data_IF_413035384047
#
_entry.id   IF_413035384047
#
_cell.length_a   1.000
_cell.length_b   1.000
_cell.length_c   1.000
_cell.angle_alpha   90.00
_cell.angle_beta   90.00
_cell.angle_gamma   90.00
#
_symmetry.space_group_name_H-M   'P 1'
#
loop_
_entity.id
_entity.type
_entity.pdbx_description
1 polymer ?
#
# COMPACT_ATOMS: atom_id res chain seq x y z
N UNK A 1 1.55 -11.28 -12.07
CA UNK A 1 3.15 -10.32 -11.30
C UNK A 1 3.94 -10.54 -12.54
N UNK A 2 4.95 -9.65 -12.70
CA UNK A 2 6.05 -9.61 -13.97
C UNK A 2 6.88 -9.03 -13.57
N UNK A 3 8.49 -9.59 -14.27
CA UNK A 3 9.81 -8.68 -13.86
C UNK A 3 9.41 -7.53 -14.28
N UNK A 4 10.29 -6.63 -13.38
CA UNK A 4 10.31 -5.32 -14.18
C UNK A 4 11.41 -5.07 -15.28
N UNK A 5 12.21 -6.21 -15.59
CA UNK A 5 13.08 -5.98 -16.59
C UNK A 5 12.26 -7.13 -17.94
N UNK A 6 11.22 -7.26 -17.54
CA UNK A 6 10.40 -8.58 -18.46
C UNK A 6 9.36 -7.44 -19.61
N UNK A 7 9.19 -7.79 -20.30
CA UNK A 7 8.14 -6.98 -21.11
C UNK A 7 7.05 -7.64 -20.99
N UNK A 8 5.40 -6.98 -20.81
CA UNK A 8 4.67 -7.92 -20.18
C UNK A 8 3.73 -8.38 -21.56
N UNK A 9 3.96 -9.69 -21.89
CA UNK A 9 3.22 -10.47 -22.99
C UNK A 9 1.97 -11.43 -22.67
N UNK A 10 1.02 -11.66 -23.25
CA UNK A 10 -0.22 -12.19 -23.47
C UNK A 10 -0.45 -12.58 -21.99
N UNK A 11 -1.10 -10.98 -21.57
CA UNK A 11 -1.79 -10.21 -20.60
C UNK A 11 -3.54 -10.75 -20.55
N UNK A 12 -3.79 -12.10 -19.97
CA UNK A 12 -5.25 -12.05 -20.21
C UNK A 12 -5.98 -10.76 -19.89
N UNK A 13 -7.06 -10.30 -20.70
CA UNK A 13 -8.49 -9.44 -20.39
C UNK A 13 -8.85 -9.59 -19.03
N UNK A 14 -8.60 -8.00 -18.64
CA UNK A 14 -9.37 -8.18 -17.02
C UNK A 14 -7.87 -7.86 -16.27
N UNK A 15 -7.04 -8.53 -16.43
CA UNK A 15 -6.23 -8.46 -15.43
C UNK A 15 -5.04 -7.51 -15.18
N UNK A 16 -4.85 -7.08 -14.32
CA UNK A 16 -3.88 -5.82 -14.03
C UNK A 16 -2.45 -6.63 -13.94
N UNK A 17 -1.44 -5.68 -14.39
CA UNK A 17 0.12 -6.16 -14.00
C UNK A 17 0.42 -5.59 -12.83
N UNK A 18 1.18 -6.33 -12.04
CA UNK A 18 2.38 -5.95 -11.52
C UNK A 18 3.63 -6.34 -11.29
N UNK A 19 4.46 -5.02 -11.43
CA UNK A 19 5.61 -5.70 -11.99
C UNK A 19 6.58 -5.77 -10.45
N UNK A 20 7.53 -6.46 -10.46
CA UNK A 20 8.71 -6.93 -9.08
C UNK A 20 9.62 -7.09 -9.95
N UNK A 21 10.58 -6.45 -8.33
CA UNK A 21 9.95 -6.14 -6.96
C UNK A 21 9.11 -5.15 -6.81
N UNK A 22 8.32 -5.30 -5.82
CA UNK A 22 7.64 -3.98 -5.70
C UNK A 22 8.63 -3.56 -4.65
N UNK A 23 9.14 -2.18 -4.75
CA UNK A 23 9.62 -1.03 -4.16
C UNK A 23 8.85 0.17 -3.46
N UNK A 24 7.68 0.03 -3.86
CA UNK A 24 7.41 1.45 -3.60
C UNK A 24 5.52 1.52 -3.22
N UNK A 25 5.70 1.55 -1.81
CA UNK A 25 4.04 0.48 -1.62
C UNK A 25 3.61 1.85 -0.40
N UNK A 26 2.32 2.17 -1.27
CA UNK A 26 1.23 2.54 -0.14
C UNK A 26 0.69 1.62 1.18
N UNK A 27 0.46 2.44 2.10
CA UNK A 27 -0.24 0.95 3.19
C UNK A 27 -1.21 2.09 3.89
N UNK A 28 -2.30 1.61 3.64
CA UNK A 28 -3.78 2.26 3.79
C UNK A 28 -4.21 2.62 5.22
N UNK A 29 -4.08 1.41 6.10
CA UNK A 29 -3.92 0.73 7.28
C UNK A 29 -2.95 0.59 8.48
N UNK A 30 -3.08 0.22 9.71
CA UNK A 30 -1.89 0.33 10.38
C UNK A 30 -1.61 -1.13 10.12
N UNK A 31 -2.88 -2.20 10.33
CA UNK A 31 -2.78 -3.63 10.28
C UNK A 31 -1.77 -3.96 9.01
N UNK A 32 -1.21 -3.11 7.84
CA UNK A 32 -0.76 -3.67 6.70
C UNK A 32 0.34 -3.22 6.94
N UNK A 33 0.91 -1.63 7.59
CA UNK A 33 1.84 -1.23 7.79
C UNK A 33 2.70 -1.98 8.65
N UNK A 34 2.01 -2.56 9.51
CA UNK A 34 2.63 -3.52 10.64
C UNK A 34 3.04 -4.86 10.36
N UNK A 35 2.58 -5.50 9.34
CA UNK A 35 3.33 -6.83 8.11
C UNK A 35 4.50 -6.08 8.20
N UNK A 36 4.52 -5.09 6.82
CA UNK A 36 5.95 -4.74 6.45
C UNK A 36 7.07 -4.12 7.57
N UNK A 37 6.63 -3.74 8.73
CA UNK A 37 7.16 -3.69 10.09
C UNK A 37 7.78 -5.00 10.14
N UNK A 38 6.75 -6.43 10.70
CA UNK A 38 7.35 -7.54 11.18
C UNK A 38 8.75 -8.02 9.87
N UNK A 39 8.11 -7.89 8.56
CA UNK A 39 9.10 -8.21 8.03
C UNK A 39 10.34 -8.05 7.75
N UNK A 40 10.83 -6.49 8.54
CA UNK A 40 12.14 -5.87 7.79
C UNK A 40 11.69 -4.70 6.80
N UNK A 41 10.57 -4.44 6.13
CA UNK A 41 10.74 -3.89 4.82
C UNK A 41 9.93 -2.47 4.98
N UNK A 42 10.10 -2.33 5.81
CA UNK A 42 9.75 -0.67 5.91
C UNK A 42 10.24 0.26 5.10
N UNK A 43 11.55 0.39 4.58
CA UNK A 43 11.80 0.86 3.56
C UNK A 43 11.44 0.38 2.32
N UNK A 44 10.48 0.02 1.99
CA UNK A 44 9.47 -0.33 0.91
C UNK A 44 7.94 0.61 0.92
N UNK A 45 7.87 1.19 2.29
CA UNK A 45 6.67 1.81 2.85
C UNK A 45 7.15 3.25 2.11
N UNK A 46 6.63 3.26 1.09
CA UNK A 46 6.57 5.34 0.47
C UNK A 46 5.08 5.72 1.08
N UNK A 47 4.42 5.81 1.52
CA UNK A 47 3.27 6.37 1.98
C UNK A 47 2.04 5.74 2.70
N UNK A 48 1.38 6.26 3.64
CA UNK A 48 0.47 6.44 4.76
C UNK A 48 -0.56 6.58 4.64
N UNK A 49 -1.59 6.60 5.27
CA UNK A 49 -2.82 7.26 5.92
C UNK A 49 -2.71 8.21 6.89
N UNK A 50 -2.01 7.44 8.29
CA UNK A 50 -2.29 7.55 9.50
C UNK A 50 -0.73 7.00 9.71
N UNK A 51 -0.23 8.40 11.07
CA UNK A 51 0.83 8.01 12.10
C UNK A 51 0.27 8.34 13.02
N UNK A 52 -0.95 7.73 13.17
CA UNK A 52 -1.46 7.80 14.78
C UNK A 52 -1.24 6.43 15.37
N UNK A 53 -0.54 6.51 16.63
CA UNK A 53 -0.63 5.51 17.64
C UNK A 53 1.17 4.48 16.40
N UNK A 54 1.70 5.53 15.97
CA UNK A 54 3.14 4.85 15.27
C UNK A 54 4.17 4.73 16.24
N UNK A 55 4.93 3.71 16.08
CA UNK A 55 6.15 3.63 17.97
C UNK A 55 7.21 3.56 16.81
N UNK A 56 7.27 2.87 15.20
CA UNK A 56 8.56 1.92 14.68
C UNK A 56 9.18 3.60 14.46
N UNK A 57 10.15 3.34 14.86
CA UNK A 57 11.34 4.12 14.77
C UNK A 57 12.16 5.12 13.27
N UNK A 58 12.45 3.55 12.50
CA UNK A 58 12.37 3.99 10.93
C UNK A 58 11.27 4.42 10.00
N UNK A 59 10.55 4.46 10.28
CA UNK A 59 9.23 4.95 9.68
C UNK A 59 8.20 6.49 10.65
N UNK A 60 8.97 6.47 11.24
CA UNK A 60 9.01 7.89 11.77
C UNK A 60 10.05 9.05 11.00
N UNK A 61 11.24 8.28 11.06
CA UNK A 61 12.50 8.94 10.40
C UNK A 61 12.57 9.50 8.80
N UNK A 62 11.27 8.33 8.15
CA UNK A 62 11.29 8.03 7.08
C UNK A 62 10.15 9.27 6.40
N UNK A 63 9.21 9.42 7.27
CA UNK A 63 8.13 10.18 7.41
C UNK A 63 8.54 11.80 7.48
N UNK A 64 9.85 11.88 8.41
CA UNK A 64 10.36 13.23 8.94
C UNK A 64 11.18 13.73 7.82
N UNK A 65 11.73 13.11 7.09
CA UNK A 65 12.62 12.58 5.62
C UNK A 65 12.32 13.49 4.41
N UNK A 66 10.61 12.62 4.48
CA UNK A 66 10.02 12.51 2.77
C UNK A 66 10.35 11.42 2.66
N UNK A 67 11.14 10.30 2.61
CA UNK A 67 11.37 9.11 2.52
C UNK A 67 9.58 8.59 2.42
N UNK A 68 8.75 8.51 3.11
CA UNK A 68 7.80 8.37 3.08
C UNK A 68 6.89 9.35 3.52
N UNK A 69 5.57 9.10 2.84
CA UNK A 69 4.86 11.12 3.44
C UNK A 69 3.33 10.60 3.49
N UNK A 70 2.99 11.54 4.12
CA UNK A 70 0.72 11.25 4.48
C UNK A 70 0.18 11.37 3.25
N UNK A 71 -0.33 10.50 2.87
CA UNK A 71 -1.14 10.59 1.44
C UNK A 71 -2.60 11.11 1.89
N UNK A 72 -3.03 11.91 2.72
CA UNK A 72 -4.09 12.28 3.67
C UNK A 72 -5.32 11.00 4.28
N UNK A 73 -6.56 11.02 4.49
CA UNK A 73 -7.72 10.00 5.06
C UNK A 73 -8.71 10.10 4.42
N UNK A 74 -9.49 8.90 4.40
CA UNK A 74 -10.84 8.62 3.55
C UNK A 74 -11.81 9.73 3.27
N UNK A 75 -12.09 9.75 2.32
CA UNK A 75 -12.92 10.78 1.72
C UNK A 75 -11.89 12.23 1.76
N UNK A 76 -10.74 12.72 1.90
CA UNK A 76 -9.95 13.77 1.24
C UNK A 76 -8.49 12.80 1.55
N UNK A 77 -8.54 12.14 -0.05
CA UNK A 77 -6.81 12.14 -0.16
C UNK A 77 -6.67 12.74 -1.42
N UNK A 78 -5.11 13.31 -0.95
CA UNK A 78 -4.16 13.85 -1.75
C UNK A 78 -3.17 13.07 -3.14
N UNK A 79 -4.30 13.25 -4.23
CA UNK A 79 -3.92 12.33 -5.72
C UNK A 79 -2.90 12.65 -6.24
N UNK A 80 -2.64 14.14 -5.85
CA UNK A 80 -1.41 14.87 -6.72
C UNK A 80 0.12 14.48 -5.55
N UNK A 81 -0.09 14.46 -4.69
CA UNK A 81 0.64 13.51 -3.58
C UNK A 81 0.92 12.35 -3.85
N UNK A 82 -0.05 11.03 -4.00
CA UNK A 82 -0.07 10.07 -4.59
C UNK A 82 0.81 9.70 -5.90
N UNK A 83 0.34 10.58 -6.87
CA UNK A 83 0.81 10.41 -8.09
C UNK A 83 2.59 10.80 -7.94
N UNK A 84 2.87 11.95 -7.11
CA UNK A 84 3.78 12.43 -7.42
C UNK A 84 5.17 11.45 -6.60
N UNK A 85 4.63 10.56 -5.65
CA UNK A 85 5.12 9.41 -4.50
C UNK A 85 5.40 8.11 -5.94
N UNK A 86 4.34 8.20 -6.75
CA UNK A 86 4.50 6.82 -7.93
C UNK A 86 4.94 5.86 -7.11
N UNK A 87 3.84 5.16 -6.24
CA UNK A 87 3.44 3.84 -6.33
C UNK A 87 3.76 3.02 -6.87
N UNK A 88 4.35 1.68 -6.81
CA UNK A 88 4.39 0.40 -7.28
C UNK A 88 2.59 -0.45 -7.50
N UNK A 89 2.25 -0.48 -6.34
CA UNK A 89 1.05 -0.51 -5.45
C UNK A 89 0.45 0.05 -4.54
N UNK A 90 -0.75 0.27 -4.25
CA UNK A 90 -1.61 0.52 -2.78
C UNK A 90 -2.61 -0.29 -2.01
N UNK A 91 -1.86 -0.80 -1.10
CA UNK A 91 -2.50 -1.83 -0.28
C UNK A 91 -3.88 -1.46 0.74
N UNK A 92 -5.04 -1.74 0.60
CA UNK A 92 -6.24 -0.99 0.38
C UNK A 92 -7.50 -1.45 1.29
N UNK A 93 -7.95 -1.10 2.33
CA UNK A 93 -9.40 -1.94 2.68
C UNK A 93 -10.87 -1.33 1.64
N UNK A 94 -11.15 -2.36 1.11
CA UNK A 94 -12.46 -2.38 0.40
C UNK A 94 -13.75 -1.82 0.82
N UNK A 95 -13.52 -1.93 2.30
CA UNK A 95 -14.78 -1.69 3.13
C UNK A 95 -14.89 -0.67 3.55
N UNK A 96 -14.01 0.78 3.43
CA UNK A 96 -14.03 2.05 3.64
C UNK A 96 -14.87 2.82 2.52
N UNK A 97 -15.81 3.16 2.85
CA UNK A 97 -16.93 3.47 1.96
C UNK A 97 -16.11 5.04 1.80
N UNK A 98 -16.13 5.39 0.02
CA UNK A 98 -15.60 6.57 -0.46
C UNK A 98 -13.97 6.63 -0.43
N UNK A 99 -13.25 5.72 -0.05
CA UNK A 99 -11.79 5.32 0.43
C UNK A 99 -11.13 4.42 -1.28
N UNK A 100 -12.66 3.39 -1.78
CA UNK A 100 -11.55 2.78 -2.40
C UNK A 100 -12.03 3.12 -3.89
N UNK A 101 -13.21 3.96 -4.20
CA UNK A 101 -13.68 4.52 -5.16
C UNK A 101 -12.74 5.50 -5.77
N UNK A 102 -11.71 6.50 -4.75
CA UNK A 102 -11.59 7.82 -5.12
C UNK A 102 -10.15 7.10 -5.53
N UNK A 103 -9.56 5.88 -5.10
CA UNK A 103 -8.40 5.04 -4.79
C UNK A 103 -8.03 4.93 -6.68
N UNK A 104 -9.38 4.64 -7.08
CA UNK A 104 -9.46 4.08 -8.71
C UNK A 104 -8.99 4.84 -9.63
N UNK A 105 -9.44 6.32 -9.34
CA UNK A 105 -8.85 6.92 -10.20
C UNK A 105 -7.78 7.45 -10.37
N UNK A 106 -6.88 7.10 -9.45
CA UNK A 106 -5.46 7.40 -9.88
C UNK A 106 -4.50 6.35 -10.45
N UNK A 107 -5.48 5.57 -10.45
CA UNK A 107 -4.73 4.50 -11.94
C UNK A 107 -3.07 3.66 -11.66
N UNK A 108 -3.40 3.38 -10.43
CA UNK A 108 -2.38 2.58 -9.67
C UNK A 108 -2.71 1.29 -9.74
N UNK A 109 -2.32 0.27 -9.38
CA UNK A 109 -2.78 -0.98 -8.66
C UNK A 109 -2.99 -1.06 -7.60
N UNK A 110 -4.41 -1.00 -7.32
CA UNK A 110 -4.78 -1.25 -6.21
C UNK A 110 -5.03 -3.05 -5.24
N UNK A 111 -4.25 -3.69 -3.91
CA UNK A 111 -4.83 -4.49 -3.35
C UNK A 111 -5.25 -4.63 -2.41
N UNK A 112 -6.90 -4.90 -2.60
CA UNK A 112 -7.66 -5.12 -1.95
C UNK A 112 -6.59 -6.13 -0.16
N UNK A 113 -7.08 -5.68 0.92
CA UNK A 113 -6.01 -6.64 2.09
C UNK A 113 -7.34 -6.54 2.90
N UNK A 114 -7.72 -8.31 3.08
CA UNK A 114 -8.63 -8.53 3.98
C UNK A 114 -7.96 -8.89 5.01
N UNK A 115 -6.88 -9.28 5.72
CA UNK A 115 -6.61 -9.48 7.28
C UNK A 115 -7.18 -9.24 7.92
N UNK A 116 -7.78 -8.40 8.44
CA UNK A 116 -8.13 -7.82 9.48
C UNK A 116 -9.72 -8.42 9.27
N UNK A 117 -10.26 -8.74 8.77
CA UNK A 117 -11.58 -10.33 8.85
C UNK A 117 -11.25 -11.16 8.90
N UNK A 118 -10.09 -11.22 9.43
CA UNK A 118 -9.45 -12.60 9.64
C UNK A 118 -9.98 -13.19 11.44
N UNK A 119 -10.79 -14.16 11.85
CA UNK A 119 -10.93 -14.23 12.97
C UNK A 119 -9.78 -15.48 13.98
N UNK A 120 -9.23 -15.84 12.71
CA UNK A 120 -8.24 -16.58 13.37
C UNK A 120 -6.68 -16.12 13.70
N UNK A 121 -5.93 -16.45 14.64
CA UNK A 121 -4.46 -15.89 13.90
C UNK A 121 -3.94 -16.60 13.01
N UNK A 122 -3.84 -17.80 12.43
CA UNK A 122 -3.33 -18.41 11.55
C UNK A 122 -3.61 -17.62 10.19
N UNK A 123 -5.03 -17.79 10.06
CA UNK A 123 -5.93 -16.88 8.76
C UNK A 123 -5.21 -14.93 8.68
N UNK A 124 -4.70 -14.24 9.86
CA UNK A 124 -4.45 -13.20 9.53
C UNK A 124 -2.66 -13.45 9.64
N UNK A 125 -2.22 -14.51 9.69
CA UNK A 125 -0.99 -14.65 9.22
C UNK A 125 -0.44 -14.92 7.99
N UNK A 126 -1.66 -15.28 6.43
CA UNK A 126 -1.69 -15.71 5.23
C UNK A 126 -1.66 -14.37 4.97
N UNK A 127 -1.86 -13.17 5.50
CA UNK A 127 -2.02 -11.41 4.98
C UNK A 127 -0.14 -10.63 5.51
N UNK A 128 0.95 -12.04 5.95
CA UNK A 128 2.07 -11.10 6.28
C UNK A 128 2.62 -11.44 5.06
#
# INVERSE_FOLDING_TARGET
MIDKNTEAKNIPSGYTVIHVPVDRVICMTSLQLSNFIKLGAVNKVSGITSSRHLFNKEMKERLKSGAAQKIGIEGNFDNELIMGINPDVIFISPFKRGGYDAMREVGIPLIPHLGYKETSPLGQAEWV
#
